data_IF_729079283721
#
_entry.id   IF_729079283721
#
_cell.length_a   1.000
_cell.length_b   1.000
_cell.length_c   1.000
_cell.angle_alpha   90.00
_cell.angle_beta   90.00
_cell.angle_gamma   90.00
#
_symmetry.space_group_name_H-M   'P 1'
#
loop_
_entity.id
_entity.type
_entity.pdbx_description
1 polymer ?
#
# COMPACT_ATOMS: atom_id res chain seq x y z
N UNK A 1 11.17 -15.49 7.20
CA UNK A 1 10.85 -14.46 7.29
C UNK A 1 9.05 -13.89 7.99
N UNK A 2 8.80 -13.33 9.21
CA UNK A 2 7.85 -12.89 9.60
C UNK A 2 7.90 -11.13 9.12
N UNK A 3 7.01 -11.10 7.93
CA UNK A 3 6.42 -9.71 7.74
C UNK A 3 5.34 -9.35 8.40
N UNK A 4 5.36 -7.85 8.63
CA UNK A 4 4.51 -7.11 8.72
C UNK A 4 3.88 -5.93 7.89
N UNK A 5 2.76 -5.53 7.74
CA UNK A 5 1.95 -4.51 7.25
C UNK A 5 0.77 -3.76 8.35
N UNK A 6 1.42 -2.61 8.81
CA UNK A 6 0.79 -1.79 9.70
C UNK A 6 -0.56 -1.24 9.34
N UNK A 7 -1.63 -1.34 9.58
CA UNK A 7 -2.81 -0.53 8.94
C UNK A 7 -3.72 0.09 9.62
N UNK A 8 -4.31 1.44 9.04
CA UNK A 8 -5.50 2.35 9.77
C UNK A 8 -6.47 2.18 9.97
N UNK A 9 -7.15 1.40 9.35
CA UNK A 9 -8.83 1.19 8.66
C UNK A 9 -8.97 0.01 8.05
N UNK A 10 -9.12 -1.17 8.67
CA UNK A 10 -8.99 -0.97 9.73
C UNK A 10 -7.52 -0.99 10.40
N UNK A 11 -8.25 -0.66 11.85
CA UNK A 11 -6.86 -0.75 12.94
C UNK A 11 -6.18 -1.66 12.86
N UNK A 12 -5.18 -2.41 12.61
CA UNK A 12 -4.56 -4.08 12.70
C UNK A 12 -3.16 -3.81 12.33
N UNK A 13 -2.74 -4.73 12.62
CA UNK A 13 -1.22 -5.35 12.11
C UNK A 13 -1.75 -6.89 11.26
N UNK A 14 -0.90 -7.15 9.84
CA UNK A 14 -1.24 -7.64 9.14
C UNK A 14 0.09 -8.64 9.34
N UNK A 15 0.37 -9.83 9.48
CA UNK A 15 1.59 -10.77 10.02
C UNK A 15 1.41 -11.85 8.49
N UNK A 16 2.33 -12.23 8.11
CA UNK A 16 2.94 -13.28 7.25
C UNK A 16 4.31 -14.16 7.32
N UNK A 17 3.94 -14.87 7.83
CA UNK A 17 5.86 -16.10 7.85
C UNK A 17 5.40 -16.77 6.38
N UNK A 18 6.36 -16.31 5.96
CA UNK A 18 7.13 -16.45 4.36
C UNK A 18 8.36 -17.57 4.53
N UNK A 19 8.02 -18.46 3.77
CA UNK A 19 9.70 -19.61 4.03
C UNK A 19 10.34 -18.71 2.93
N UNK A 20 11.51 -19.44 3.32
CA UNK A 20 12.66 -19.06 1.84
C UNK A 20 13.03 -18.95 0.55
N UNK A 21 11.85 -20.11 0.27
CA UNK A 21 11.27 -20.69 -1.48
C UNK A 21 10.09 -19.55 -1.52
N UNK A 22 9.91 -18.48 -0.70
CA UNK A 22 8.71 -17.47 -0.96
C UNK A 22 7.50 -17.78 -0.89
N UNK A 23 7.22 -18.94 -0.08
CA UNK A 23 5.95 -19.55 -0.18
C UNK A 23 5.32 -18.93 0.99
N UNK A 24 3.86 -18.38 1.15
CA UNK A 24 2.95 -18.38 2.52
C UNK A 24 3.06 -19.35 3.25
N UNK A 25 3.26 -19.32 4.56
CA UNK A 25 3.18 -20.41 5.84
C UNK A 25 2.06 -20.21 6.19
N UNK A 26 2.10 -19.13 7.21
CA UNK A 26 0.96 -18.79 7.95
C UNK A 26 0.61 -17.69 7.73
N UNK A 27 -0.20 -16.67 7.91
CA UNK A 27 -0.92 -15.60 8.24
C UNK A 27 -1.62 -15.47 9.51
N UNK A 28 -1.67 -13.96 10.50
CA UNK A 28 -2.64 -13.93 11.13
C UNK A 28 -3.29 -12.20 11.37
N UNK A 29 -3.87 -11.52 12.07
CA UNK A 29 -3.81 -10.32 11.87
C UNK A 29 -4.04 -10.19 13.70
N UNK A 30 -3.25 -9.13 14.06
CA UNK A 30 -3.73 -8.70 15.34
C UNK A 30 -4.43 -6.94 15.30
N UNK A 31 -5.78 -7.03 16.03
CA UNK A 31 -6.51 -6.15 16.33
C UNK A 31 -5.59 -4.74 16.85
N UNK A 32 -5.35 -3.78 16.71
CA UNK A 32 -4.76 -2.39 17.29
C UNK A 32 -5.74 -1.42 17.65
N UNK A 33 -7.16 -1.67 17.57
CA UNK A 33 -8.21 -1.35 17.84
C UNK A 33 -8.19 -0.49 19.86
N UNK A 34 -7.51 -1.52 20.73
CA UNK A 34 -7.59 -1.14 22.06
C UNK A 34 -5.92 0.01 22.65
N UNK A 35 -5.31 -0.13 20.97
CA UNK A 35 -4.22 1.22 20.94
C UNK A 35 -4.99 2.54 20.75
N UNK A 36 -6.08 2.31 19.86
CA UNK A 36 -6.82 3.25 19.78
C UNK A 36 -7.32 4.02 20.85
N UNK A 37 -8.00 3.22 21.62
CA UNK A 37 -8.94 3.36 22.59
C UNK A 37 -7.83 3.42 23.93
N UNK A 38 -7.00 3.27 23.72
CA UNK A 38 -6.09 3.85 25.37
C UNK A 38 -6.35 5.15 25.87
N UNK A 39 -6.67 5.17 27.42
CA UNK A 39 -7.54 5.94 27.88
C UNK A 39 -6.13 7.27 27.97
N UNK A 40 -4.76 6.79 28.22
CA UNK A 40 -4.09 7.49 28.26
C UNK A 40 -2.81 7.45 27.59
N UNK A 41 -1.81 8.15 27.70
CA UNK A 41 -0.06 7.54 26.34
C UNK A 41 0.56 6.31 27.68
N UNK A 42 0.47 6.11 28.87
CA UNK A 42 1.32 5.16 29.49
C UNK A 42 0.22 3.68 28.90
N UNK A 43 -1.14 3.76 29.28
CA UNK A 43 -1.54 2.77 28.60
C UNK A 43 -1.72 2.39 27.06
N UNK A 44 -1.38 3.47 26.62
CA UNK A 44 -0.90 3.19 24.95
C UNK A 44 0.33 2.50 24.81
N UNK A 45 1.23 2.94 25.38
CA UNK A 45 2.68 2.88 25.48
C UNK A 45 2.59 1.52 25.90
N UNK A 46 2.45 0.41 26.45
CA UNK A 46 2.08 -0.45 27.43
C UNK A 46 1.26 -1.36 26.32
N UNK A 47 0.45 -1.09 25.61
CA UNK A 47 -0.45 -1.72 25.09
C UNK A 47 0.67 -2.28 23.69
N UNK A 48 0.96 -1.33 23.07
CA UNK A 48 2.22 -1.14 21.73
C UNK A 48 3.72 -2.13 22.06
N UNK A 49 4.31 -2.25 23.82
CA UNK A 49 4.98 -3.01 24.48
C UNK A 49 4.54 -4.37 23.91
N UNK A 50 3.14 -4.62 24.78
CA UNK A 50 2.50 -5.46 24.30
C UNK A 50 2.56 -6.45 23.14
N UNK A 51 1.92 -5.59 21.74
CA UNK A 51 1.87 -6.34 20.54
C UNK A 51 3.32 -6.62 20.10
N UNK A 52 4.30 -5.36 19.98
CA UNK A 52 5.97 -6.04 20.29
C UNK A 52 6.20 -7.23 20.63
N UNK A 53 6.22 -7.22 21.85
CA UNK A 53 6.62 -8.46 22.33
C UNK A 53 5.66 -10.16 21.48
N UNK A 54 4.46 -9.74 21.75
CA UNK A 54 4.01 -11.02 20.38
C UNK A 54 4.35 -10.96 19.34
N UNK A 55 5.12 -10.12 18.64
CA UNK A 55 5.48 -9.76 17.29
C UNK A 55 6.91 -10.23 16.99
N UNK A 56 7.55 -10.54 18.02
CA UNK A 56 9.04 -10.71 18.10
C UNK A 56 9.14 -12.11 18.85
N UNK A 57 8.17 -12.86 19.90
CA UNK A 57 8.00 -13.97 20.01
C UNK A 57 7.82 -15.07 19.34
N UNK A 58 6.93 -14.99 18.61
CA UNK A 58 6.69 -15.27 17.03
C UNK A 58 7.51 -15.73 16.23
N UNK A 59 8.55 -14.21 16.14
CA UNK A 59 9.28 -14.49 15.00
C UNK A 59 10.82 -15.66 16.00
N UNK A 60 10.94 -15.22 17.32
CA UNK A 60 11.96 -16.03 17.76
C UNK A 60 11.46 -18.21 17.78
N UNK A 61 9.77 -18.15 18.34
CA UNK A 61 9.07 -19.42 17.68
C UNK A 61 9.59 -20.37 16.31
N UNK A 62 9.65 -19.19 15.62
CA UNK A 62 9.38 -19.67 13.95
C UNK A 62 11.17 -19.73 13.30
N UNK A 63 12.23 -19.20 14.27
CA UNK A 63 13.87 -18.63 14.19
C UNK A 63 13.61 -17.89 13.12
N UNK A 64 13.03 -16.81 12.85
CA UNK A 64 12.65 -16.34 11.56
C UNK A 64 13.25 -14.62 11.93
N UNK A 65 14.14 -13.75 10.13
CA UNK A 65 13.88 -12.62 10.86
C UNK A 65 12.72 -11.95 10.52
N UNK A 66 12.68 -10.70 11.13
CA UNK A 66 11.61 -9.82 10.96
C UNK A 66 11.19 -8.66 9.92
N UNK A 67 10.93 -8.86 8.60
CA UNK A 67 10.21 -8.03 7.47
C UNK A 67 9.26 -6.50 8.01
N UNK A 68 9.94 -5.55 7.85
CA UNK A 68 9.34 -4.36 7.81
C UNK A 68 9.22 -3.24 6.56
N UNK A 69 8.19 -2.42 6.37
CA UNK A 69 8.48 -1.33 5.36
C UNK A 69 9.27 -0.51 6.08
N UNK A 70 10.44 0.23 5.29
CA UNK A 70 10.98 1.28 5.46
C UNK A 70 10.29 2.90 5.04
N UNK A 71 9.49 2.65 6.23
CA UNK A 71 9.10 3.86 6.35
C UNK A 71 9.33 5.28 6.75
N UNK A 72 10.28 6.22 6.02
CA UNK A 72 10.75 6.99 6.72
C UNK A 72 9.82 8.37 7.45
N UNK A 73 8.77 8.23 6.86
CA UNK A 73 7.80 9.87 7.18
C UNK A 73 6.50 9.34 6.46
N UNK A 74 5.53 9.36 6.81
CA UNK A 74 4.41 9.40 6.45
C UNK A 74 3.79 10.64 6.71
N UNK A 75 3.72 11.38 5.71
CA UNK A 75 3.17 13.08 5.86
C UNK A 75 1.55 12.76 6.86
N UNK A 76 1.74 13.90 7.29
CA UNK A 76 0.28 14.16 8.69
C UNK A 76 -0.34 15.20 7.92
N UNK A 77 -1.96 15.21 8.06
CA UNK A 77 -2.80 15.81 7.50
C UNK A 77 -2.80 17.69 8.43
N UNK A 78 -2.44 18.16 8.04
CA UNK A 78 -2.60 20.11 8.29
C UNK A 78 -4.14 20.66 8.16
N UNK A 79 -4.24 21.13 9.29
CA UNK A 79 -5.66 21.71 9.31
C UNK A 79 -5.50 23.08 7.74
N UNK A 80 -6.65 22.90 7.04
CA UNK A 80 -6.72 23.82 5.88
C UNK A 80 -6.46 22.77 4.56
N UNK A 81 -6.02 21.69 4.57
CA UNK A 81 -5.48 20.79 3.74
C UNK A 81 -6.32 20.02 3.06
N UNK A 82 -7.78 20.38 3.08
CA UNK A 82 -9.17 19.48 2.83
C UNK A 82 -9.31 18.52 3.12
N UNK A 83 -8.56 17.50 4.23
CA UNK A 83 -8.65 16.47 4.82
C UNK A 83 -9.87 16.47 6.27
N UNK A 84 -10.37 16.11 6.26
CA UNK A 84 -11.89 16.06 7.05
C UNK A 84 -10.83 16.27 8.59
N UNK A 85 -11.76 16.88 9.43
CA UNK A 85 -10.93 16.68 11.15
C UNK A 85 -11.06 15.22 11.39
N UNK A 86 -11.96 14.37 10.95
CA UNK A 86 -11.71 12.67 11.61
C UNK A 86 -10.71 12.34 11.59
N UNK A 87 -10.38 12.11 10.12
CA UNK A 87 -9.45 11.55 9.43
C UNK A 87 -7.67 12.10 9.89
N UNK A 88 -7.67 13.44 9.87
CA UNK A 88 -6.34 14.15 10.47
C UNK A 88 -5.85 13.85 11.85
N UNK A 89 -6.93 13.24 13.02
CA UNK A 89 -7.36 12.81 14.32
C UNK A 89 -7.10 11.42 14.04
N UNK A 90 -7.35 10.91 13.26
CA UNK A 90 -6.88 9.45 12.58
C UNK A 90 -5.12 9.13 12.51
N UNK A 91 -5.49 9.49 11.58
CA UNK A 91 -3.44 10.27 11.06
C UNK A 91 -2.75 10.30 12.11
N UNK A 92 -2.53 10.99 13.11
CA UNK A 92 -2.08 11.81 13.99
C UNK A 92 -2.38 10.24 15.23
N UNK A 93 -3.04 9.84 15.50
CA UNK A 93 -3.28 8.51 16.51
C UNK A 93 -2.86 7.52 16.17
N UNK A 94 -2.69 7.65 14.50
CA UNK A 94 -2.04 5.98 14.20
C UNK A 94 -0.31 6.17 14.51
N UNK A 95 -0.20 5.02 15.43
CA UNK A 95 1.16 4.86 16.16
C UNK A 95 2.23 3.83 15.59
N UNK A 96 1.69 3.82 14.27
CA UNK A 96 3.05 2.91 13.52
C UNK A 96 4.02 3.08 13.70
N UNK A 97 4.84 4.33 13.76
CA UNK A 97 6.35 4.60 13.58
C UNK A 97 6.70 4.20 15.49
N UNK A 98 5.90 4.21 16.02
CA UNK A 98 6.29 3.63 17.57
C UNK A 98 5.98 2.36 17.99
N UNK A 99 5.18 1.60 16.80
CA UNK A 99 5.00 0.12 17.52
C UNK A 99 6.44 -0.60 16.35
N UNK A 100 6.73 0.19 15.34
CA UNK A 100 7.54 -0.32 14.49
C UNK A 100 8.67 -0.17 15.19
N UNK A 101 9.31 0.60 15.82
CA UNK A 101 10.43 1.47 16.86
C UNK A 101 10.21 0.29 18.03
N UNK A 102 9.44 0.12 18.67
CA UNK A 102 8.90 -1.02 19.78
C UNK A 102 10.09 -2.70 19.43
N UNK A 103 8.95 -3.05 18.00
CA UNK A 103 9.61 -4.39 17.52
C UNK A 103 10.73 -4.23 16.93
N UNK A 104 11.55 -3.16 16.57
CA UNK A 104 12.94 -3.33 16.13
C UNK A 104 13.60 -3.23 17.74
N UNK A 105 13.29 -2.46 18.29
CA UNK A 105 14.05 -1.82 19.14
C UNK A 105 14.29 -3.81 20.12
N UNK A 106 13.46 -4.74 20.37
CA UNK A 106 12.83 -5.65 20.96
C UNK A 106 13.38 -6.90 20.33
N UNK A 107 13.12 -6.76 18.99
CA UNK A 107 14.46 -7.44 17.87
C UNK A 107 15.78 -7.95 18.43
N UNK A 108 16.24 -6.62 18.41
CA UNK A 108 17.42 -6.35 18.05
C UNK A 108 18.23 -6.79 19.74
N UNK A 109 16.99 -6.69 20.96
CA UNK A 109 18.02 -7.00 22.62
C UNK A 109 17.67 -8.68 22.26
N UNK A 110 16.75 -9.20 21.42
CA UNK A 110 16.64 -10.47 21.25
C UNK A 110 17.54 -11.31 20.19
N UNK A 111 18.11 -10.70 19.71
CA UNK A 111 18.90 -11.40 18.90
C UNK A 111 18.49 -11.67 17.40
N UNK A 112 17.03 -11.61 17.07
CA UNK A 112 15.96 -11.23 15.79
C UNK A 112 16.25 -10.52 15.39
N UNK A 113 17.00 -10.81 13.78
CA UNK A 113 17.53 -9.86 12.63
C UNK A 113 16.36 -9.18 12.09
N UNK A 114 16.57 -7.77 12.06
CA UNK A 114 15.38 -7.17 11.27
C UNK A 114 15.67 -6.68 9.64
N UNK A 115 15.23 -6.65 8.90
CA UNK A 115 14.88 -6.48 7.72
C UNK A 115 14.01 -5.63 7.56
N UNK A 116 14.70 -4.35 6.37
CA UNK A 116 13.32 -3.60 6.14
C UNK A 116 13.80 -3.20 4.49
N UNK A 117 12.13 -3.25 4.14
CA UNK A 117 12.27 -2.85 2.90
C UNK A 117 11.44 -1.95 1.96
N UNK A 118 11.83 -1.61 0.86
CA UNK A 118 11.17 -0.22 -0.07
C UNK A 118 9.68 -0.93 -0.26
N UNK A 119 8.89 0.13 0.56
CA UNK A 119 7.14 0.56 0.70
C UNK A 119 6.82 0.16 -0.77
N UNK A 120 7.41 1.11 -1.90
CA UNK A 120 6.79 1.12 -3.19
C UNK A 120 5.66 -0.25 -3.61
N UNK A 121 4.52 0.35 -3.95
CA UNK A 121 3.76 -0.43 -4.53
C UNK A 121 3.02 -1.92 -3.75
N UNK A 122 4.06 -2.11 -2.59
CA UNK A 122 3.67 -3.45 -1.88
C UNK A 122 1.82 -3.93 -2.06
N UNK A 123 1.54 -2.65 -1.05
CA UNK A 123 -0.37 -2.92 -1.27
C UNK A 123 -1.04 -2.89 -2.93
N UNK A 124 -0.46 -2.69 -4.04
CA UNK A 124 -0.97 -2.70 -4.71
C UNK A 124 -0.28 -4.11 -5.27
N UNK A 125 0.73 -4.44 -5.34
CA UNK A 125 0.84 -5.90 -5.30
C UNK A 125 0.54 -6.84 -4.85
N UNK A 126 -0.01 -6.60 -3.31
CA UNK A 126 -0.48 -7.54 -2.73
C UNK A 126 -2.16 -7.74 -3.52
N UNK A 127 -2.93 -6.53 -3.33
CA UNK A 127 -3.82 -6.40 -3.58
C UNK A 127 -4.26 -6.88 -5.28
N UNK A 128 -3.44 -6.85 -5.87
CA UNK A 128 -3.69 -7.18 -7.56
C UNK A 128 -2.95 -8.39 -7.60
N UNK A 129 -2.29 -9.56 -7.31
CA UNK A 129 -1.70 -10.40 -7.30
C UNK A 129 -1.78 -11.45 -5.98
N UNK A 130 -1.58 -11.17 -5.10
CA UNK A 130 -1.75 -12.65 -4.03
C UNK A 130 -2.97 -12.52 -3.36
N UNK A 131 -4.15 -11.23 -3.04
CA UNK A 131 -5.09 -11.14 -2.32
C UNK A 131 -6.09 -12.56 -3.72
N UNK A 132 -6.40 -12.27 -4.86
CA UNK A 132 -7.17 -12.89 -5.33
C UNK A 132 -6.64 -14.67 -5.75
N UNK A 133 -5.42 -14.70 -5.45
CA UNK A 133 -4.61 -16.11 -6.07
C UNK A 133 -4.63 -16.66 -4.74
N UNK A 134 -4.72 -16.34 -3.37
CA UNK A 134 -4.51 -17.03 -2.01
C UNK A 134 -5.81 -16.87 -1.15
N UNK A 135 -7.17 -16.40 -1.71
CA UNK A 135 -7.70 -15.42 -1.28
C UNK A 135 -7.52 -14.82 0.20
N UNK A 136 -6.56 -14.00 0.08
CA UNK A 136 -6.15 -13.23 1.06
C UNK A 136 -6.99 -11.82 1.33
N UNK A 137 -6.84 -11.38 2.56
CA UNK A 137 -6.95 -10.02 2.92
C UNK A 137 -6.05 -9.33 2.08
N UNK A 138 -6.47 -7.93 1.74
CA UNK A 138 -5.51 -7.14 0.80
C UNK A 138 -4.63 -6.68 1.49
N UNK A 139 -4.53 -6.73 3.09
CA UNK A 139 -3.65 -6.24 4.33
C UNK A 139 -2.32 -7.33 4.48
N UNK A 140 -3.16 -8.68 4.51
CA UNK A 140 -2.44 -9.92 4.39
C UNK A 140 -1.31 -10.28 3.46
N UNK A 141 -2.08 -10.01 2.36
CA UNK A 141 -1.43 -9.59 0.69
C UNK A 141 -0.33 -9.07 0.93
N UNK A 142 -0.63 -7.92 1.19
CA UNK A 142 0.61 -6.84 1.65
C UNK A 142 1.56 -7.34 2.74
N UNK A 143 1.44 -7.79 3.67
CA UNK A 143 2.25 -8.29 4.28
C UNK A 143 3.54 -9.70 3.86
N UNK A 144 2.96 -10.06 3.32
CA UNK A 144 3.41 -11.42 1.73
C UNK A 144 3.99 -11.00 1.31
N UNK A 145 3.81 -9.86 0.25
CA UNK A 145 4.71 -9.03 -0.28
C UNK A 145 5.89 -8.52 -0.02
N UNK A 146 5.97 -7.73 1.25
CA UNK A 146 6.87 -7.47 2.34
C UNK A 146 7.90 -8.57 2.86
N UNK A 147 7.05 -9.53 3.14
CA UNK A 147 8.15 -11.17 3.30
C UNK A 147 8.79 -10.98 1.95
N UNK A 148 8.28 -11.57 1.16
CA UNK A 148 8.76 -11.81 -0.50
C UNK A 148 10.10 -10.90 -0.68
N UNK A 149 9.66 -9.60 -0.99
CA UNK A 149 10.38 -8.92 -0.95
C UNK A 149 11.96 -8.52 -0.28
N UNK A 150 11.72 -9.26 1.46
CA UNK A 150 12.70 -9.25 2.39
C UNK A 150 13.90 -9.86 1.70
N UNK A 151 13.39 -11.35 1.13
CA UNK A 151 13.84 -12.20 0.73
C UNK A 151 14.47 -12.24 -0.67
N UNK A 152 14.34 -11.22 -1.15
CA UNK A 152 15.29 -10.68 -2.47
C UNK A 152 14.17 -11.23 -3.65
N UNK A 153 13.21 -11.23 -3.71
CA UNK A 153 12.03 -11.96 -4.92
C UNK A 153 11.89 -10.77 -5.44
N UNK A 154 11.62 -10.78 -6.68
CA UNK A 154 11.33 -9.69 -7.45
C UNK A 154 9.89 -9.77 -7.91
N UNK A 155 8.63 -9.23 -7.71
CA UNK A 155 7.09 -9.47 -8.24
C UNK A 155 6.74 -9.33 -10.15
N UNK A 156 6.88 -10.49 -10.83
CA UNK A 156 6.40 -10.37 -11.60
C UNK A 156 5.16 -10.37 -12.44
N UNK A 157 4.54 -9.08 -13.04
CA UNK A 157 3.23 -9.04 -13.31
C UNK A 157 2.55 -10.44 -14.02
N UNK A 158 1.39 -10.59 -13.44
CA UNK A 158 0.73 -11.52 -14.10
C UNK A 158 0.64 -11.71 -15.51
N UNK A 159 0.40 -12.39 -16.37
CA UNK A 159 0.29 -12.51 -18.06
C UNK A 159 -1.44 -12.17 -18.66
N UNK A 160 -2.19 -12.52 -17.27
CA UNK A 160 -3.17 -11.18 -17.94
C UNK A 160 -3.38 -10.06 -17.68
N UNK A 161 -2.62 -9.47 -16.86
CA UNK A 161 -2.30 -7.77 -16.41
C UNK A 161 -0.89 -7.57 -17.89
N UNK A 162 -0.42 -8.67 -18.14
CA UNK A 162 0.50 -8.19 -19.54
C UNK A 162 -0.39 -7.18 -20.27
N UNK A 163 -1.07 -8.73 -20.88
CA UNK A 163 -2.23 -8.61 -21.77
C UNK A 163 -3.23 -7.38 -21.88
N UNK A 164 -3.84 -7.17 -20.68
CA UNK A 164 -4.83 -5.79 -20.35
C UNK A 164 -3.86 -4.58 -20.53
N UNK A 165 -2.49 -4.51 -20.03
CA UNK A 165 -1.72 -3.47 -20.54
C UNK A 165 -1.42 -2.84 -21.93
N UNK A 166 -1.35 -4.33 -22.74
CA UNK A 166 -0.62 -3.39 -24.13
C UNK A 166 -2.66 -3.49 -25.03
N UNK A 167 -3.58 -3.78 -24.47
CA UNK A 167 -4.89 -3.25 -24.67
C UNK A 167 -4.69 -1.55 -24.65
N UNK A 168 -4.58 -0.97 -25.79
CA UNK A 168 -4.89 0.21 -26.29
C UNK A 168 -5.96 0.63 -25.79
N UNK A 169 -7.34 -0.33 -25.85
CA UNK A 169 -8.77 0.55 -25.74
C UNK A 169 -9.08 0.65 -24.03
N UNK A 170 -8.11 -0.30 -23.47
CA UNK A 170 -8.33 -0.01 -22.00
C UNK A 170 -7.80 1.22 -21.58
N UNK A 171 -6.21 1.69 -21.82
CA UNK A 171 -5.86 2.48 -21.49
C UNK A 171 -6.20 3.95 -21.72
N UNK A 172 -7.24 4.27 -23.42
CA UNK A 172 -8.33 4.90 -23.86
C UNK A 172 -8.92 5.73 -22.52
N UNK A 173 -9.63 4.47 -22.36
CA UNK A 173 -11.42 4.26 -21.39
C UNK A 173 -10.94 5.13 -20.34
N UNK A 174 -9.93 4.33 -19.59
CA UNK A 174 -8.93 4.97 -18.53
C UNK A 174 -8.67 6.43 -18.60
N UNK A 175 -8.01 6.42 -19.50
CA UNK A 175 -7.48 8.40 -19.42
C UNK A 175 -8.96 8.97 -19.53
N UNK A 176 -9.90 9.00 -20.99
CA UNK A 176 -10.98 9.64 -20.85
C UNK A 176 -11.64 10.04 -19.87
N UNK A 177 -11.82 8.94 -19.20
CA UNK A 177 -12.84 8.31 -17.26
C UNK A 177 -11.91 9.51 -16.72
N UNK A 178 -10.85 10.16 -16.67
CA UNK A 178 -9.38 10.93 -15.73
C UNK A 178 -9.95 12.24 -16.14
N UNK A 179 -10.06 12.35 -17.62
CA UNK A 179 -10.11 13.52 -18.03
C UNK A 179 -11.23 14.42 -18.09
N UNK A 180 -12.41 13.36 -18.36
CA UNK A 180 -14.19 13.89 -17.83
C UNK A 180 -14.04 14.31 -15.98
N UNK A 181 -13.46 13.42 -15.79
CA UNK A 181 -13.53 13.82 -13.88
C UNK A 181 -12.66 14.83 -13.83
N UNK A 182 -11.62 15.32 -14.76
CA UNK A 182 -10.60 16.72 -14.03
C UNK A 182 -11.48 17.92 -14.51
N UNK A 183 -12.34 17.70 -15.73
CA UNK A 183 -12.82 18.68 -15.86
C UNK A 183 -14.28 19.13 -14.87
N UNK A 184 -14.93 18.22 -14.70
CA UNK A 184 -16.09 18.11 -13.65
C UNK A 184 -15.38 18.66 -12.30
N UNK A 185 -14.08 18.36 -11.46
CA UNK A 185 -13.52 18.59 -10.80
C UNK A 185 -12.80 20.13 -10.86
N UNK A 186 -12.68 20.46 -11.80
CA UNK A 186 -11.91 22.19 -12.28
C UNK A 186 -13.50 23.44 -12.30
N UNK A 187 -14.58 22.60 -13.01
CA UNK A 187 -15.73 23.61 -12.76
C UNK A 187 -16.53 23.45 -10.90
N UNK A 188 -16.80 22.15 -10.64
CA UNK A 188 -16.95 22.36 -9.21
C UNK A 188 -15.82 23.06 -8.04
N UNK A 189 -14.49 23.20 -8.84
CA UNK A 189 -13.70 24.30 -7.78
C UNK A 189 -13.89 25.34 -8.42
N UNK A 190 -14.14 25.58 -9.46
CA UNK A 190 -14.52 27.31 -9.53
C UNK A 190 -15.63 27.79 -9.05
N UNK A 191 -16.64 27.06 -8.91
CA UNK A 191 -18.21 27.56 -8.09
C UNK A 191 -18.11 27.29 -6.91
N UNK A 192 -16.88 26.54 -6.40
CA UNK A 192 -16.79 26.37 -4.52
C UNK A 192 -16.22 27.83 -3.80
N UNK A 193 -17.15 28.18 -3.04
CA UNK A 193 -17.25 29.41 -2.10
C UNK A 193 -16.02 29.02 -0.80
N UNK A 194 -16.45 27.75 0.11
CA UNK A 194 -16.10 27.59 0.69
C UNK A 194 -14.28 26.95 0.80
N UNK A 195 -13.98 27.24 1.48
CA UNK A 195 -12.07 27.16 1.48
C UNK A 195 -11.89 25.44 1.62
N UNK A 196 -12.53 25.02 2.54
CA UNK A 196 -12.22 23.46 3.12
C UNK A 196 -12.53 22.82 2.12
N UNK A 197 -13.77 22.86 1.20
CA UNK A 197 -14.09 22.24 0.56
C UNK A 197 -13.72 22.72 -0.89
N UNK A 198 -13.11 23.41 -1.37
CA UNK A 198 -12.38 23.89 -2.32
C UNK A 198 -10.94 23.06 -2.49
N UNK A 199 -9.94 22.96 -1.15
CA UNK A 199 -8.51 22.94 -0.82
C UNK A 199 -9.14 20.95 -1.45
N UNK A 200 -10.12 20.66 -0.54
CA UNK A 200 -10.75 19.23 -1.13
C UNK A 200 -10.31 18.51 -2.73
N UNK A 201 -11.24 19.64 -3.22
CA UNK A 201 -11.74 19.69 -4.59
C UNK A 201 -10.01 19.86 -5.47
N UNK A 202 -9.16 20.71 -5.09
CA UNK A 202 -7.94 20.65 -5.60
C UNK A 202 -7.20 19.42 -5.50
N UNK A 203 -7.04 18.97 -3.93
CA UNK A 203 -6.39 17.72 -3.97
C UNK A 203 -7.07 16.46 -4.86
N UNK A 204 -8.10 16.30 -4.78
CA UNK A 204 -9.02 15.01 -6.34
C UNK A 204 -8.50 16.01 -7.64
N UNK A 205 -8.51 17.12 -7.82
CA UNK A 205 -8.30 17.48 -9.19
C UNK A 205 -6.56 16.56 -9.60
N UNK A 206 -6.16 17.24 -8.43
CA UNK A 206 -4.66 16.72 -8.66
C UNK A 206 -4.22 15.46 -8.80
N UNK A 207 -4.51 14.50 -7.97
CA UNK A 207 -4.77 12.94 -8.18
C UNK A 207 -5.39 12.30 -10.03
N UNK A 208 -6.49 13.34 -9.92
CA UNK A 208 -7.12 13.02 -11.45
C UNK A 208 -6.00 13.46 -12.53
N UNK A 209 -4.87 14.41 -12.19
CA UNK A 209 -4.34 15.01 -13.27
C UNK A 209 -2.64 14.21 -13.08
N UNK A 210 -2.63 13.66 -12.24
CA UNK A 210 -1.62 12.62 -11.97
C UNK A 210 -2.12 11.50 -12.60
N UNK A 211 -3.36 10.88 -12.59
CA UNK A 211 -3.24 9.99 -13.37
C UNK A 211 -3.45 9.58 -14.55
N UNK A 212 -4.09 10.95 -15.35
CA UNK A 212 -3.79 11.55 -16.62
C UNK A 212 -2.35 11.10 -17.28
N UNK A 213 -1.42 11.78 -16.25
CA UNK A 213 -0.13 11.81 -16.53
C UNK A 213 0.81 10.64 -16.61
N UNK A 214 0.31 9.63 -15.91
CA UNK A 214 0.99 8.21 -15.62
C UNK A 214 0.34 7.46 -16.86
N UNK A 215 -0.66 7.34 -17.25
CA UNK A 215 -1.30 6.86 -19.01
C UNK A 215 -1.17 7.44 -19.87
N UNK A 216 -0.22 8.42 -19.87
CA UNK A 216 0.31 9.29 -20.80
C UNK A 216 1.87 8.63 -21.27
N UNK A 217 2.23 8.17 -19.69
CA UNK A 217 3.59 8.01 -20.25
C UNK A 217 4.07 6.68 -20.53
N UNK A 218 4.91 6.16 -21.77
CA UNK A 218 5.51 5.00 -21.97
C UNK A 218 5.42 4.10 -20.79
N UNK A 219 4.77 2.66 -20.59
CA UNK A 219 5.32 1.60 -20.01
C UNK A 219 6.70 1.47 -19.59
N UNK A 220 7.29 1.37 -18.38
CA UNK A 220 8.86 0.95 -18.21
C UNK A 220 8.80 -0.67 -18.79
N UNK A 221 9.64 -0.96 -18.70
CA UNK A 221 10.20 -2.55 -19.23
C UNK A 221 9.74 -3.14 -18.04
N UNK A 222 9.19 -4.30 -18.24
CA UNK A 222 8.74 -5.23 -17.26
C UNK A 222 10.10 -5.88 -16.46
N UNK A 223 10.08 -5.42 -15.03
CA UNK A 223 10.91 -5.86 -13.94
C UNK A 223 11.81 -4.78 -13.85
N UNK A 224 11.48 -3.34 -14.31
CA UNK A 224 12.37 -2.50 -13.89
C UNK A 224 11.42 -2.06 -12.58
N UNK A 225 11.75 -2.64 -11.37
CA UNK A 225 11.58 -2.01 -10.18
C UNK A 225 12.31 -0.48 -9.98
N UNK A 226 13.26 -0.04 -10.33
CA UNK A 226 13.85 1.20 -9.95
C UNK A 226 13.49 1.82 -12.08
N UNK A 227 12.96 2.97 -12.06
CA UNK A 227 12.94 3.74 -12.56
C UNK A 227 13.98 4.41 -13.42
N UNK A 228 15.10 3.73 -12.92
CA UNK A 228 16.51 4.48 -13.20
C UNK A 228 17.30 3.85 -14.10
N UNK A 229 17.14 4.39 -15.95
CA UNK A 229 17.71 3.82 -16.72
C UNK A 229 18.54 5.17 -16.70
N UNK A 230 20.15 5.48 -16.71
CA UNK A 230 20.85 5.86 -17.19
C UNK A 230 20.96 6.70 -18.12
N UNK A 231 20.50 7.91 -18.01
CA UNK A 231 20.22 9.06 -19.56
C UNK A 231 19.01 9.32 -19.69
N UNK A 232 19.01 10.92 -19.04
CA UNK A 232 18.01 11.93 -19.32
C UNK A 232 16.37 11.54 -19.68
N UNK A 233 16.00 10.39 -20.41
CA UNK A 233 14.70 9.59 -20.47
C UNK A 233 13.99 9.55 -19.68
N UNK A 234 12.84 10.38 -19.48
CA UNK A 234 11.58 9.97 -17.95
C UNK A 234 11.76 8.71 -17.70
N UNK A 235 11.83 8.13 -16.67
CA UNK A 235 11.58 6.78 -16.34
C UNK A 235 10.07 6.62 -16.51
N UNK A 236 10.43 5.29 -17.38
CA UNK A 236 8.85 4.86 -18.23
C UNK A 236 7.88 4.43 -16.07
N UNK A 237 6.64 4.50 -17.11
CA UNK A 237 5.16 4.21 -15.78
C UNK A 237 5.64 3.22 -15.41
N UNK A 238 5.73 3.00 -13.69
CA UNK A 238 5.87 1.63 -13.20
C UNK A 238 4.37 0.94 -13.53
N UNK A 239 4.44 -0.69 -14.17
CA UNK A 239 2.95 -1.09 -14.76
C UNK A 239 2.24 -1.23 -13.13
N UNK A 240 2.19 -1.59 -12.72
CA UNK A 240 1.57 -1.88 -11.09
C UNK A 240 1.30 -0.89 -10.57
N UNK A 241 1.68 0.90 -11.10
CA UNK A 241 0.69 2.01 -10.77
C UNK A 241 -0.50 2.40 -11.57
N UNK A 242 0.47 1.87 -13.24
CA UNK A 242 -0.84 2.20 -14.38
C UNK A 242 -2.25 1.30 -14.15
N UNK A 243 -1.69 -0.05 -13.32
CA UNK A 243 -2.84 -0.83 -13.26
C UNK A 243 -3.77 -0.23 -12.12
N UNK A 244 -3.16 -0.23 -10.80
CA UNK A 244 -4.04 0.52 -10.27
C UNK A 244 -4.88 1.71 -10.51
N UNK A 245 -4.21 2.52 -11.36
CA UNK A 245 -4.76 4.05 -11.81
C UNK A 245 -5.88 3.30 -12.96
N UNK A 246 -5.75 2.39 -13.50
CA UNK A 246 -6.09 2.54 -14.77
C UNK A 246 -7.56 1.44 -14.44
N UNK A 247 -7.23 0.26 -13.51
CA UNK A 247 -8.09 -0.55 -13.11
C UNK A 247 -9.10 -0.42 -12.09
N UNK A 248 -8.65 -0.04 -10.99
CA UNK A 248 -9.49 0.38 -9.63
C UNK A 248 -9.73 1.56 -9.65
N UNK A 249 -9.89 2.91 -10.24
CA UNK A 249 -10.25 4.00 -10.08
C UNK A 249 -11.96 3.60 -10.62
N UNK A 250 -11.39 3.77 -12.37
CA UNK A 250 -12.46 3.74 -12.79
C UNK A 250 -13.42 2.59 -12.82
N UNK A 251 -13.40 1.55 -12.37
CA UNK A 251 -13.81 0.74 -12.14
C UNK A 251 -14.72 0.34 -11.02
N UNK A 252 -14.33 1.42 -9.98
CA UNK A 252 -15.36 1.07 -8.47
C UNK A 252 -16.73 1.56 -9.11
N UNK A 253 -17.77 0.52 -8.80
CA UNK A 253 -18.99 0.19 -9.00
C UNK A 253 -19.31 -0.32 -10.14
N UNK A 254 -18.60 -1.09 -11.06
CA UNK A 254 -18.14 -1.88 -12.45
C UNK A 254 -17.92 -3.44 -11.53
N UNK A 255 -18.26 -4.43 -11.97
CA UNK A 255 -18.00 -5.75 -12.01
C UNK A 255 -16.28 -5.98 -12.74
N UNK A 256 -15.55 -6.27 -12.11
CA UNK A 256 -14.22 -6.74 -12.54
C UNK A 256 -14.13 -7.58 -13.49
N UNK A 257 -14.24 -7.72 -14.73
CA UNK A 257 -14.23 -9.07 -15.84
C UNK A 257 -13.46 -10.43 -15.39
N UNK A 258 -14.68 -11.43 -15.36
CA UNK A 258 -14.32 -12.67 -14.47
C UNK A 258 -12.65 -12.77 -15.21
N UNK A 259 -12.55 -12.46 -16.54
CA UNK A 259 -11.00 -12.72 -17.11
C UNK A 259 -10.01 -12.66 -16.96
N UNK A 260 -10.24 -11.11 -16.24
CA UNK A 260 -9.16 -10.88 -15.45
C UNK A 260 -8.89 -11.10 -13.84
N UNK A 261 -9.13 -12.26 -13.75
CA UNK A 261 -9.07 -12.86 -12.57
C UNK A 261 -7.75 -13.82 -12.63
N UNK A 262 -6.25 -13.82 -11.54
CA UNK A 262 -5.57 -14.27 -11.91
C UNK A 262 -5.55 -15.85 -11.76
N UNK A 263 -6.30 -16.28 -11.38
CA UNK A 263 -6.91 -17.61 -11.47
C UNK A 263 -7.18 -18.55 -12.09
N UNK A 264 -7.12 -18.16 -13.58
CA UNK A 264 -7.04 -19.15 -14.45
C UNK A 264 -5.31 -19.02 -14.71
N UNK A 265 -4.57 -19.90 -14.43
CA UNK A 265 -3.43 -20.49 -13.97
C UNK A 265 -3.05 -21.43 -15.37
#
# INVERSE_FOLDING_TARGET
VLALDVNSDPYHLALALVSPDGNLRRHLTLSLEEVDRAPNRGAKELLLWKIAHQVVSLAEEHGVAVATERLKHLPKGRRGDGSGRAFRRKQHRFAYASLLRKVHSLARKKGVQVVEVNPQDTSTIGMLKYAPQLSLSKDVAAAYVIGRRALGFKEKLPKGYQKLLGDGAFLVQAWDFYRARAEELRTQKRNERDRSRRNRLSRELKKAQGALSLLSSPLGSPGSQDGFTEGRKRPGANAWRVLRVGTFLPLLGREVPRDLSPLKV
#
